data_IF_108955953890
#
_entry.id   IF_108955953890
#
_cell.length_a   1.000
_cell.length_b   1.000
_cell.length_c   1.000
_cell.angle_alpha   90.00
_cell.angle_beta   90.00
_cell.angle_gamma   90.00
#
_symmetry.space_group_name_H-M   'P 1'
#
loop_
_entity.id
_entity.type
_entity.pdbx_description
1 polymer ?
#
# COMPACT_ATOMS: atom_id res chain seq x y z
N UNK A 1 45.49 69.17 24.41
CA UNK A 1 44.58 68.00 24.59
C UNK A 1 43.27 68.01 24.80
N UNK A 2 42.69 66.76 24.22
CA UNK A 2 41.64 66.52 23.43
C UNK A 2 40.15 66.69 23.63
N UNK A 3 39.03 66.77 23.16
CA UNK A 3 38.55 65.88 22.85
C UNK A 3 37.94 66.34 21.43
N UNK A 4 38.17 66.02 20.01
CA UNK A 4 36.89 66.06 18.94
C UNK A 4 36.36 64.64 19.20
N UNK A 5 34.91 64.44 18.87
CA UNK A 5 33.82 63.30 18.39
C UNK A 5 32.92 64.25 17.61
N UNK A 6 33.47 64.43 16.07
CA UNK A 6 32.90 64.31 15.31
C UNK A 6 31.18 63.25 15.61
N UNK A 7 30.07 63.47 15.14
CA UNK A 7 29.23 62.83 14.74
C UNK A 7 29.31 61.74 13.60
N UNK A 8 29.95 60.61 13.50
CA UNK A 8 29.29 59.71 12.78
C UNK A 8 27.95 59.38 12.41
N UNK A 9 27.18 59.66 11.44
CA UNK A 9 25.59 58.71 10.89
C UNK A 9 26.04 57.73 10.96
N UNK A 10 25.14 56.94 11.77
CA UNK A 10 24.89 55.55 11.71
C UNK A 10 23.91 55.22 10.33
N UNK A 11 24.64 55.06 9.08
CA UNK A 11 23.73 53.97 8.37
C UNK A 11 24.39 52.71 8.15
N UNK A 12 23.45 52.19 9.14
CA UNK A 12 23.22 50.76 8.81
C UNK A 12 23.03 50.10 7.82
N UNK A 13 23.46 49.48 6.70
CA UNK A 13 22.67 48.40 5.89
C UNK A 13 22.50 48.09 5.65
N UNK A 14 20.66 48.26 5.79
CA UNK A 14 19.63 47.36 5.69
C UNK A 14 19.47 46.46 4.45
N UNK A 15 20.40 46.25 3.43
CA UNK A 15 20.73 45.59 2.36
C UNK A 15 21.06 44.17 2.61
N UNK A 16 21.28 43.53 3.68
CA UNK A 16 21.76 41.99 3.95
C UNK A 16 20.84 41.47 4.37
N UNK A 17 19.84 41.80 5.09
CA UNK A 17 18.67 41.09 5.69
C UNK A 17 17.57 40.74 5.15
N UNK A 18 17.45 41.68 3.60
CA UNK A 18 16.72 41.78 2.57
C UNK A 18 16.58 40.45 2.12
N UNK A 19 17.62 40.32 1.77
CA UNK A 19 18.44 38.88 0.51
C UNK A 19 18.19 37.78 0.99
N UNK A 20 18.34 37.49 2.68
CA UNK A 20 18.06 35.94 2.88
C UNK A 20 16.61 35.42 2.86
N UNK A 21 16.23 36.46 3.55
CA UNK A 21 14.48 36.09 3.62
C UNK A 21 13.43 35.89 2.28
N UNK A 22 14.48 36.65 0.98
CA UNK A 22 13.88 36.19 -0.29
C UNK A 22 14.36 34.87 -0.83
N UNK A 23 15.31 34.73 -0.25
CA UNK A 23 16.20 32.81 -0.51
C UNK A 23 15.08 31.85 0.32
N UNK A 24 14.85 32.40 1.28
CA UNK A 24 14.05 31.36 1.75
C UNK A 24 12.60 31.04 1.52
N UNK A 25 12.39 31.86 1.39
CA UNK A 25 10.87 31.90 0.68
C UNK A 25 11.18 31.39 -0.70
N UNK A 26 12.04 31.75 -1.66
CA UNK A 26 12.13 31.17 -2.74
C UNK A 26 11.97 29.45 -2.55
N UNK A 27 13.26 29.27 -1.89
CA UNK A 27 13.27 27.73 -1.69
C UNK A 27 12.15 26.90 -1.23
N UNK A 28 11.56 27.57 -0.52
CA UNK A 28 10.42 27.28 0.63
C UNK A 28 9.37 26.53 -1.37
N UNK A 29 9.08 28.10 -1.88
CA UNK A 29 7.93 28.00 -2.85
C UNK A 29 8.77 26.41 -3.74
N UNK A 30 9.80 26.39 -4.13
CA UNK A 30 10.39 25.29 -4.99
C UNK A 30 9.86 24.03 -4.49
N UNK A 31 10.09 24.09 -3.12
CA UNK A 31 10.10 22.79 -2.33
C UNK A 31 8.92 22.42 -2.35
N UNK A 32 7.72 23.51 -1.92
CA UNK A 32 6.28 23.23 -2.46
C UNK A 32 5.70 22.62 -3.77
N UNK A 33 6.41 23.33 -4.79
CA UNK A 33 6.15 22.59 -6.00
C UNK A 33 6.63 21.16 -6.39
N UNK A 34 8.04 20.97 -5.61
CA UNK A 34 8.16 19.39 -6.00
C UNK A 34 7.44 18.62 -5.15
N UNK A 35 6.91 18.36 -3.83
CA UNK A 35 5.84 18.20 -3.20
C UNK A 35 4.19 18.15 -3.91
N UNK A 36 4.12 18.23 -4.41
CA UNK A 36 2.75 19.11 -5.28
C UNK A 36 3.23 17.79 -6.46
N UNK A 37 4.19 17.90 -6.88
CA UNK A 37 4.79 16.67 -8.23
C UNK A 37 4.76 15.75 -7.81
N UNK A 38 5.05 15.28 -6.65
CA UNK A 38 5.10 14.38 -5.50
C UNK A 38 3.59 13.71 -5.69
N UNK A 39 3.07 14.42 -5.07
CA UNK A 39 1.89 13.99 -4.74
C UNK A 39 0.81 13.70 -5.98
N UNK A 40 0.95 14.42 -7.19
CA UNK A 40 0.26 14.10 -8.32
C UNK A 40 0.49 12.79 -8.76
N UNK A 41 2.10 12.21 -8.82
CA UNK A 41 2.76 10.69 -8.89
C UNK A 41 2.05 10.37 -8.28
N UNK A 42 2.11 9.67 -6.84
CA UNK A 42 1.34 9.42 -5.68
C UNK A 42 -0.23 8.91 -6.22
N UNK A 43 -0.96 9.88 -6.35
CA UNK A 43 -2.22 9.44 -6.92
C UNK A 43 -2.70 8.92 -7.97
N UNK A 44 -1.59 9.13 -9.06
CA UNK A 44 -1.28 8.18 -10.45
C UNK A 44 -1.04 6.96 -10.02
N UNK A 45 -0.26 6.25 -8.74
CA UNK A 45 -0.09 5.34 -8.58
C UNK A 45 -1.19 4.50 -8.56
N UNK A 46 -1.43 5.09 -6.75
CA UNK A 46 -3.02 4.37 -6.49
C UNK A 46 -4.07 4.34 -7.34
N UNK A 47 -4.64 5.48 -8.56
CA UNK A 47 -5.13 5.45 -9.66
C UNK A 47 -5.01 3.62 -10.14
N UNK A 48 -3.44 3.76 -10.78
CA UNK A 48 -3.01 2.50 -11.77
C UNK A 48 -3.12 0.68 -10.46
N UNK A 49 -3.16 1.13 -9.34
CA UNK A 49 -3.29 -0.07 -9.07
C UNK A 49 -4.75 -0.05 -8.32
N UNK A 50 -5.92 0.56 -8.26
CA UNK A 50 -7.22 0.20 -8.45
C UNK A 50 -7.62 -0.32 -9.39
N UNK A 51 -7.04 0.34 -10.79
CA UNK A 51 -7.23 -0.08 -12.16
C UNK A 51 -7.17 -2.00 -12.06
N UNK A 52 -5.95 -1.78 -11.93
CA UNK A 52 -5.21 -3.26 -11.89
C UNK A 52 -6.28 -4.13 -10.82
N UNK A 53 -6.48 -3.83 -9.68
CA UNK A 53 -7.17 -4.56 -8.92
C UNK A 53 -8.66 -4.78 -9.53
N UNK A 54 -9.44 -4.03 -10.17
CA UNK A 54 -10.53 -4.32 -11.02
C UNK A 54 -10.68 -5.33 -12.38
N UNK A 55 -9.51 -5.22 -13.17
CA UNK A 55 -9.31 -6.07 -14.25
C UNK A 55 -8.91 -7.24 -13.36
N UNK A 56 -8.21 -7.54 -12.10
CA UNK A 56 -7.56 -8.98 -11.90
C UNK A 56 -9.49 -9.33 -11.25
N UNK A 57 -10.21 -8.83 -10.73
CA UNK A 57 -11.51 -9.00 -10.47
C UNK A 57 -12.46 -9.94 -11.31
N UNK A 58 -12.18 -8.84 -12.41
CA UNK A 58 -12.75 -9.34 -13.48
C UNK A 58 -12.30 -11.29 -13.81
N UNK A 59 -10.78 -11.11 -14.16
CA UNK A 59 -9.92 -12.02 -14.37
C UNK A 59 -10.21 -13.35 -13.10
N UNK A 60 -10.71 -13.29 -11.68
CA UNK A 60 -11.02 -13.79 -10.77
C UNK A 60 -12.45 -14.32 -11.18
N UNK A 61 -13.51 -13.52 -11.49
CA UNK A 61 -14.96 -13.92 -11.89
C UNK A 61 -14.61 -15.08 -13.22
N UNK A 62 -13.72 -15.03 -13.91
CA UNK A 62 -13.71 -16.07 -15.27
C UNK A 62 -13.08 -17.16 -14.94
N UNK A 63 -12.28 -17.18 -13.77
CA UNK A 63 -11.19 -18.48 -13.25
C UNK A 63 -12.59 -19.33 -12.29
N UNK A 64 -13.63 -18.32 -11.23
CA UNK A 64 -14.22 -18.74 -10.80
C UNK A 64 -15.31 -20.36 -11.32
N UNK A 65 -15.48 -19.84 -12.42
CA UNK A 65 -16.70 -20.32 -13.16
C UNK A 65 -16.27 -21.39 -13.89
N UNK A 66 -15.20 -21.26 -13.92
CA UNK A 66 -14.12 -22.65 -14.66
C UNK A 66 -13.09 -23.33 -13.58
N UNK A 67 -13.31 -24.11 -12.02
CA UNK A 67 -12.88 -24.23 -11.09
C UNK A 67 -10.86 -24.26 -11.61
N UNK A 68 -10.48 -23.25 -11.87
CA UNK A 68 -9.24 -23.05 -12.17
C UNK A 68 -8.15 -22.50 -10.80
N UNK A 69 -7.26 -23.48 -10.61
CA UNK A 69 -6.32 -22.72 -9.42
C UNK A 69 -6.88 -21.38 -8.65
N UNK A 70 -6.45 -21.05 -7.97
CA UNK A 70 -6.20 -19.30 -7.61
C UNK A 70 -5.04 -19.20 -7.73
N UNK A 71 -4.13 -19.68 -7.93
CA UNK A 71 -2.52 -19.42 -7.85
C UNK A 71 -2.48 -20.05 -9.06
N UNK A 72 -1.66 -18.90 -10.11
CA UNK A 72 -0.95 -19.34 -11.04
C UNK A 72 0.61 -18.92 -11.40
N UNK A 73 0.97 -19.69 -10.75
CA UNK A 73 2.91 -19.53 -10.18
C UNK A 73 3.25 -19.42 -11.68
N UNK A 74 3.25 -19.97 -12.88
CA UNK A 74 3.61 -19.66 -14.50
C UNK A 74 3.66 -18.10 -14.45
N UNK A 75 2.09 -17.57 -14.42
CA UNK A 75 2.03 -16.31 -14.53
C UNK A 75 2.61 -15.35 -13.98
N UNK A 76 2.51 -15.61 -12.69
CA UNK A 76 2.88 -14.64 -11.75
C UNK A 76 4.70 -14.84 -11.95
N UNK A 77 5.53 -15.61 -12.66
CA UNK A 77 7.28 -15.68 -12.49
C UNK A 77 7.16 -14.98 -13.76
N UNK A 78 6.22 -15.00 -15.04
CA UNK A 78 6.38 -14.25 -16.21
C UNK A 78 5.95 -12.59 -16.05
N UNK A 79 5.27 -12.38 -14.70
CA UNK A 79 5.28 -11.21 -15.24
C UNK A 79 6.23 -10.74 -14.25
N UNK A 80 7.24 -11.21 -13.17
CA UNK A 80 7.47 -10.47 -12.21
C UNK A 80 8.96 -10.53 -13.41
N UNK A 81 9.78 -11.16 -14.38
CA UNK A 81 10.66 -11.55 -15.30
C UNK A 81 10.46 -9.79 -16.15
N UNK A 82 9.02 -9.89 -16.52
CA UNK A 82 9.06 -8.54 -17.35
C UNK A 82 8.98 -6.99 -16.87
N UNK A 83 8.33 -7.04 -15.02
CA UNK A 83 8.79 -6.21 -14.43
C UNK A 83 10.26 -5.97 -14.29
N UNK A 84 11.38 -6.82 -14.10
CA UNK A 84 12.63 -6.95 -13.82
C UNK A 84 13.46 -6.02 -15.33
N UNK A 85 12.89 -6.56 -16.43
CA UNK A 85 13.64 -5.65 -17.21
C UNK A 85 13.05 -4.59 -17.80
N UNK A 86 11.63 -4.27 -17.23
CA UNK A 86 11.42 -2.84 -17.82
C UNK A 86 12.19 -2.12 -16.80
N UNK A 87 12.11 -2.61 -15.49
CA UNK A 87 13.03 -1.48 -14.46
C UNK A 87 14.36 -1.41 -14.88
N UNK A 88 15.16 -2.05 -15.48
CA UNK A 88 16.33 -2.07 -15.69
C UNK A 88 16.32 -1.33 -17.05
N UNK A 89 15.27 -1.11 -17.79
CA UNK A 89 15.37 0.20 -19.08
C UNK A 89 14.86 1.56 -18.78
N UNK A 90 14.49 1.43 -17.23
CA UNK A 90 14.02 2.68 -16.72
C UNK A 90 14.95 2.97 -16.09
N UNK A 91 16.18 2.61 -15.36
CA UNK A 91 17.22 2.94 -14.28
C UNK A 91 16.82 2.49 -12.80
N UNK A 92 15.57 1.82 -12.99
CA UNK A 92 15.04 1.39 -11.43
C UNK A 92 15.48 0.08 -10.79
N UNK A 93 16.14 0.16 -9.73
CA UNK A 93 16.58 -1.56 -9.14
C UNK A 93 15.64 -2.15 -9.03
N UNK A 94 15.88 -3.30 -10.20
CA UNK A 94 15.23 -4.56 -10.00
C UNK A 94 14.62 -4.96 -9.01
N UNK A 95 15.34 -5.20 -7.95
CA UNK A 95 14.95 -5.91 -7.15
C UNK A 95 13.98 -5.05 -5.87
N UNK A 96 13.98 -4.14 -5.73
CA UNK A 96 13.22 -2.96 -5.17
C UNK A 96 12.03 -3.13 -6.35
N UNK A 97 12.14 -2.77 -7.78
CA UNK A 97 10.43 -3.27 -8.50
C UNK A 97 10.07 -4.58 -8.66
N UNK A 98 11.02 -5.70 -8.20
CA UNK A 98 10.12 -6.79 -7.88
C UNK A 98 9.47 -7.19 -6.44
N UNK A 99 9.95 -6.67 -5.81
CA UNK A 99 9.62 -6.56 -4.44
C UNK A 99 8.23 -6.02 -4.15
N UNK A 100 8.29 -4.77 -4.79
CA UNK A 100 6.81 -3.98 -4.71
C UNK A 100 6.00 -4.43 -5.56
N UNK A 101 6.40 -5.56 -6.54
CA UNK A 101 5.17 -5.91 -7.49
C UNK A 101 4.60 -7.27 -6.68
N UNK A 102 5.55 -8.09 -5.94
CA UNK A 102 5.23 -9.06 -5.46
C UNK A 102 4.37 -8.71 -4.60
N UNK A 103 4.41 -7.52 -3.23
CA UNK A 103 3.28 -6.68 -2.40
C UNK A 103 2.37 -6.45 -3.15
N UNK A 104 2.12 -5.81 -4.59
CA UNK A 104 0.93 -5.68 -5.18
C UNK A 104 0.08 -6.46 -5.54
N UNK A 105 1.06 -7.76 -6.13
CA UNK A 105 0.01 -9.24 -6.38
C UNK A 105 -0.14 -10.05 -5.00
N UNK A 106 0.40 -9.49 -3.96
CA UNK A 106 0.07 -10.75 -3.01
C UNK A 106 -1.39 -9.68 -2.41
N UNK A 107 -1.31 -8.56 -2.12
CA UNK A 107 -2.11 -8.05 -2.10
C UNK A 107 -3.60 -8.41 -3.10
N UNK A 108 -3.54 -8.45 -4.19
CA UNK A 108 -4.44 -8.77 -4.84
C UNK A 108 -5.09 -10.37 -4.77
N UNK A 109 -4.42 -11.05 -4.55
CA UNK A 109 -4.60 -12.31 -3.99
C UNK A 109 -5.82 -12.38 -2.59
N UNK A 110 -5.10 -11.62 -1.83
CA UNK A 110 -6.30 -11.78 -0.44
C UNK A 110 -7.39 -10.60 -0.61
N UNK A 111 -7.31 -9.96 -1.81
CA UNK A 111 -8.71 -9.31 -1.57
C UNK A 111 -9.39 -10.40 -2.86
N UNK A 112 -9.27 -11.25 -3.39
CA UNK A 112 -10.02 -12.00 -4.30
C UNK A 112 -10.38 -13.12 -3.12
N UNK A 113 -9.39 -13.69 -2.37
CA UNK A 113 -9.94 -14.28 -1.42
C UNK A 113 -11.28 -14.11 -0.21
N UNK A 114 -11.21 -12.81 -0.07
CA UNK A 114 -12.09 -12.12 0.97
C UNK A 114 -13.38 -11.85 0.22
N UNK A 115 -13.80 -11.64 -1.32
CA UNK A 115 -14.53 -11.61 -2.28
C UNK A 115 -15.01 -12.98 -2.20
N UNK A 116 -14.51 -14.25 -2.34
CA UNK A 116 -14.63 -15.14 -2.63
C UNK A 116 -15.99 -15.92 -1.09
N UNK A 117 -14.83 -15.81 -0.27
CA UNK A 117 -15.34 -16.09 1.08
C UNK A 117 -16.96 -15.26 1.21
N UNK A 118 -16.79 -14.05 1.18
CA UNK A 118 -18.17 -13.26 1.43
C UNK A 118 -19.71 -13.52 0.70
N UNK A 119 -18.93 -14.02 -0.71
CA UNK A 119 -20.15 -14.71 -2.16
C UNK A 119 -20.45 -15.96 -1.30
N UNK A 120 -19.80 -16.62 -0.55
CA UNK A 120 -20.16 -18.18 -0.50
C UNK A 120 -21.09 -18.20 0.84
N UNK A 121 -20.80 -16.79 1.58
CA UNK A 121 -21.03 -16.71 2.94
C UNK A 121 -22.33 -16.48 2.81
N UNK A 122 -22.94 -15.93 1.75
CA UNK A 122 -24.38 -15.54 1.39
C UNK A 122 -25.65 -16.60 1.02
N UNK A 123 -24.95 -17.39 1.07
CA UNK A 123 -26.04 -18.84 0.62
C UNK A 123 -25.88 -19.41 2.00
N UNK A 124 -25.65 -18.79 3.05
CA UNK A 124 -25.83 -19.47 4.47
C UNK A 124 -25.95 -18.55 5.74
N UNK A 125 -26.53 -17.71 5.69
CA UNK A 125 -26.74 -16.40 5.92
C UNK A 125 -26.79 -16.27 8.23
N UNK A 126 -26.34 -17.46 8.24
CA UNK A 126 -26.12 -17.53 9.61
C UNK A 126 -25.04 -18.35 10.47
N UNK A 127 -24.51 -19.14 9.86
CA UNK A 127 -23.59 -19.93 9.99
C UNK A 127 -22.27 -20.09 9.21
N UNK A 128 -21.20 -20.10 9.99
CA UNK A 128 -20.20 -20.05 9.42
C UNK A 128 -19.20 -21.33 10.02
N UNK A 129 -18.81 -22.08 8.80
CA UNK A 129 -17.59 -23.36 9.31
C UNK A 129 -16.02 -22.59 8.96
N UNK A 130 -15.52 -22.81 10.39
CA UNK A 130 -14.25 -22.99 10.24
C UNK A 130 -13.64 -23.86 11.03
N UNK A 131 -12.48 -24.33 9.59
CA UNK A 131 -11.28 -25.34 10.39
C UNK A 131 -9.95 -24.77 10.69
N UNK A 132 -9.14 -24.93 11.84
CA UNK A 132 -8.34 -24.85 12.32
C UNK A 132 -7.30 -26.18 12.51
N UNK A 133 -5.96 -25.22 12.69
CA UNK A 133 -5.21 -26.21 13.21
C UNK A 133 -4.93 -26.29 14.74
N UNK A 134 -5.23 -27.85 15.59
CA UNK A 134 -5.03 -28.06 16.71
C UNK A 134 -6.26 -28.64 17.48
N UNK A 135 -6.64 -28.77 18.72
CA UNK A 135 -7.73 -29.22 19.13
C UNK A 135 -8.60 -28.43 19.41
N UNK A 136 -10.00 -28.67 20.07
CA UNK A 136 -10.72 -27.58 20.64
C UNK A 136 -10.08 -27.49 21.72
N UNK A 137 -9.86 -25.37 22.16
CA UNK A 137 -9.67 -24.98 22.82
C UNK A 137 -8.11 -24.54 22.98
N UNK A 138 -7.55 -24.88 21.90
CA UNK A 138 -6.45 -24.26 21.34
C UNK A 138 -6.47 -22.80 21.07
N UNK A 139 -5.77 -22.17 21.00
CA UNK A 139 -5.20 -20.47 20.62
C UNK A 139 -6.56 -20.19 19.40
N UNK A 140 -6.34 -20.73 18.44
CA UNK A 140 -6.76 -21.02 17.17
C UNK A 140 -8.36 -20.82 17.10
N UNK A 141 -8.88 -22.29 17.96
CA UNK A 141 -10.12 -22.36 18.28
C UNK A 141 -11.42 -21.01 19.49
N UNK A 142 -9.96 -20.51 20.23
CA UNK A 142 -10.58 -19.51 20.91
C UNK A 142 -10.27 -17.82 20.20
N UNK A 143 -9.67 -18.06 19.18
CA UNK A 143 -9.45 -16.46 18.04
C UNK A 143 -10.36 -16.62 17.14
N UNK A 144 -10.97 -17.81 16.90
CA UNK A 144 -12.50 -18.05 15.95
C UNK A 144 -13.50 -17.98 16.81
N UNK A 145 -13.97 -17.97 18.26
CA UNK A 145 -15.30 -17.67 18.87
C UNK A 145 -14.95 -16.11 18.63
N UNK A 146 -14.23 -15.25 19.17
CA UNK A 146 -13.58 -14.17 19.26
C UNK A 146 -13.57 -13.24 18.01
N UNK A 147 -13.52 -13.72 17.34
CA UNK A 147 -13.36 -13.02 15.64
C UNK A 147 -15.46 -13.62 14.97
N UNK A 148 -15.28 -14.62 14.64
CA UNK A 148 -16.81 -15.07 13.97
C UNK A 148 -18.05 -15.19 15.57
N UNK A 149 -17.80 -15.33 16.62
CA UNK A 149 -18.81 -15.45 17.88
C UNK A 149 -19.76 -14.25 17.52
N UNK A 150 -18.94 -13.04 17.06
CA UNK A 150 -19.67 -11.94 17.45
C UNK A 150 -20.85 -11.29 16.08
N UNK A 151 -20.30 -11.97 14.34
CA UNK A 151 -20.93 -11.84 13.77
C UNK A 151 -21.54 -12.60 12.52
N UNK A 152 -21.55 -13.85 13.64
CA UNK A 152 -22.42 -14.81 13.03
C UNK A 152 -23.34 -15.67 14.21
N UNK A 153 -24.70 -16.15 14.09
CA UNK A 153 -25.33 -16.71 15.05
C UNK A 153 -25.06 -18.42 15.43
N UNK A 154 -24.03 -18.43 14.46
CA UNK A 154 -23.94 -20.41 14.31
C UNK A 154 -22.40 -20.25 13.71
N UNK A 155 -21.22 -21.11 14.80
CA UNK A 155 -19.75 -21.28 14.85
C UNK A 155 -19.67 -22.67 14.32
N UNK A 156 -19.33 -23.46 13.21
CA UNK A 156 -18.79 -24.60 12.98
C UNK A 156 -17.65 -24.75 13.23
N UNK A 157 -17.12 -25.13 14.49
CA UNK A 157 -15.69 -25.10 14.40
C UNK A 157 -15.00 -26.91 14.35
N UNK A 158 -13.87 -27.02 13.01
CA UNK A 158 -13.46 -28.24 12.73
C UNK A 158 -11.66 -28.37 13.06
N UNK A 159 -11.17 -28.60 14.29
CA UNK A 159 -9.79 -28.64 14.65
C UNK A 159 -8.94 -29.79 13.56
N UNK A 160 -8.04 -29.63 13.69
CA UNK A 160 -6.98 -30.93 12.91
C UNK A 160 -5.74 -30.54 13.50
N UNK A 161 -5.18 -31.60 14.10
CA UNK A 161 -4.64 -32.51 14.28
C UNK A 161 -3.24 -33.01 13.46
N UNK A 162 -1.94 -32.38 13.30
CA UNK A 162 -0.85 -32.83 12.95
C UNK A 162 0.10 -33.03 12.97
#
# INVERSE_FOLDING_TARGET
>A
MPNSAKKFPQFECKLTTFSVHRNSYEMKKELESIRERLDQIDKTILKAVAERQDIVKEVAALKIDKEAGIRDMEREEQLLNRIRHFAQEIGLDRYYAEHLFREIITNSVRFQTHSLVDHQNKSNGDTIKVSYQGTDGAYSHLAIQSYFGERYGTVECYGYDI
#
